data_IF_965548519709
#
_entry.id   IF_965548519709
#
_cell.length_a   1.000
_cell.length_b   1.000
_cell.length_c   1.000
_cell.angle_alpha   90.00
_cell.angle_beta   90.00
_cell.angle_gamma   90.00
#
_symmetry.space_group_name_H-M   'P 1'
#
loop_
_entity.id
_entity.type
_entity.pdbx_description
1 polymer ?
#
# COMPACT_ATOMS: atom_id res chain seq x y z
N UNK A 1 2.38 4.73 -14.80
CA UNK A 1 1.17 6.10 -15.01
C UNK A 1 1.80 6.62 -13.94
N UNK A 2 1.87 8.35 -13.82
CA UNK A 2 2.04 8.64 -13.44
C UNK A 2 0.86 10.37 -13.05
N UNK A 3 0.66 11.23 -11.90
CA UNK A 3 0.04 12.03 -11.73
C UNK A 3 0.52 12.86 -10.69
N UNK A 4 1.16 14.49 -11.45
CA UNK A 4 1.79 15.45 -10.43
C UNK A 4 0.50 16.33 -10.12
N UNK A 5 1.29 17.51 -9.00
CA UNK A 5 0.33 18.51 -8.90
C UNK A 5 -0.91 18.28 -8.17
N UNK A 6 -1.48 17.06 -8.14
CA UNK A 6 -3.26 17.00 -7.43
C UNK A 6 -3.17 16.49 -6.17
N UNK A 7 -3.72 17.03 -5.41
CA UNK A 7 -3.75 16.77 -3.70
C UNK A 7 -4.59 15.95 -3.41
N UNK A 8 -5.67 15.78 -4.01
CA UNK A 8 -7.20 15.11 -3.41
C UNK A 8 -6.62 13.96 -3.49
N UNK A 9 -8.22 12.97 -3.19
CA UNK A 9 -8.16 12.03 -3.07
C UNK A 9 -8.91 11.55 -4.56
N UNK A 10 -9.33 12.35 -5.03
CA UNK A 10 -10.05 12.29 -6.08
C UNK A 10 -9.22 11.72 -7.65
N UNK A 11 -7.76 12.49 -7.39
CA UNK A 11 -6.89 11.69 -8.65
C UNK A 11 -6.86 10.47 -8.13
N UNK A 12 -6.30 9.60 -6.98
CA UNK A 12 -6.19 8.81 -6.33
C UNK A 12 -7.41 7.57 -6.89
N UNK A 13 -9.01 7.89 -6.84
CA UNK A 13 -9.66 7.35 -7.37
C UNK A 13 -9.82 7.22 -8.84
N UNK A 14 -9.19 8.51 -9.63
CA UNK A 14 -9.11 8.25 -11.06
C UNK A 14 -8.44 7.43 -11.55
N UNK A 15 -7.39 6.93 -10.94
CA UNK A 15 -5.76 5.75 -11.02
C UNK A 15 -6.74 4.92 -11.34
N UNK A 16 -7.03 4.39 -10.02
CA UNK A 16 -7.99 3.17 -9.83
C UNK A 16 -9.04 2.88 -10.87
N UNK A 17 -10.34 3.81 -11.14
CA UNK A 17 -10.78 3.89 -11.82
C UNK A 17 -10.65 3.36 -13.53
N UNK A 18 -9.90 3.97 -14.01
CA UNK A 18 -8.57 4.03 -15.41
C UNK A 18 -8.62 2.52 -15.30
N UNK A 19 -7.97 1.76 -14.51
CA UNK A 19 -6.85 0.49 -13.96
C UNK A 19 -8.14 -0.30 -13.79
N UNK A 20 -9.38 -0.26 -13.42
CA UNK A 20 -10.75 -1.12 -13.11
C UNK A 20 -10.91 -1.09 -14.48
N UNK A 21 -10.94 0.02 -15.20
CA UNK A 21 -11.88 0.03 -16.70
C UNK A 21 -11.01 -0.88 -17.77
N UNK A 22 -9.22 -0.61 -17.52
CA UNK A 22 -8.48 -1.43 -18.44
C UNK A 22 -8.67 -3.32 -18.04
N UNK A 23 -8.79 -3.56 -17.19
CA UNK A 23 -9.37 -5.10 -16.81
C UNK A 23 -10.12 -5.32 -17.23
N UNK A 24 -11.59 -5.03 -17.28
CA UNK A 24 -12.35 -5.03 -17.85
C UNK A 24 -12.55 -5.01 -19.77
N UNK A 25 -11.72 -4.06 -20.36
CA UNK A 25 -11.62 -4.29 -21.26
C UNK A 25 -10.41 -5.45 -21.89
N UNK A 26 -9.49 -5.80 -21.06
CA UNK A 26 -8.79 -7.14 -21.31
C UNK A 26 -9.65 -8.55 -20.60
N UNK A 27 -10.50 -8.68 -20.66
CA UNK A 27 -11.50 -9.35 -19.86
C UNK A 27 -10.85 -10.39 -18.84
N UNK A 28 -10.54 -9.31 -17.79
CA UNK A 28 -9.35 -10.29 -16.63
C UNK A 28 -10.18 -9.12 -15.16
N UNK A 29 -11.36 -9.10 -15.18
CA UNK A 29 -11.51 -7.88 -14.35
C UNK A 29 -12.04 -9.02 -12.98
N UNK A 30 -12.85 -9.90 -13.46
CA UNK A 30 -12.70 -11.31 -12.54
C UNK A 30 -12.02 -11.99 -12.15
N UNK A 31 -10.31 -11.73 -12.59
CA UNK A 31 -9.39 -12.78 -12.22
C UNK A 31 -8.62 -11.72 -11.12
N UNK A 32 -8.90 -10.58 -10.91
CA UNK A 32 -7.86 -9.76 -10.18
C UNK A 32 -8.79 -9.25 -8.68
N UNK A 33 -8.37 -8.38 -7.77
CA UNK A 33 -9.04 -8.28 -6.77
C UNK A 33 -7.95 -6.90 -6.10
N UNK A 34 -8.70 -5.52 -6.11
CA UNK A 34 -8.17 -4.32 -5.64
C UNK A 34 -7.82 -4.70 -4.36
N UNK A 35 -6.20 -4.38 -3.57
CA UNK A 35 -6.03 -4.38 -2.34
C UNK A 35 -6.11 -2.93 -2.11
N UNK A 36 -6.58 -2.20 -1.21
CA UNK A 36 -5.94 -0.56 -0.57
C UNK A 36 -5.61 -1.00 0.89
N UNK A 37 -5.00 0.30 0.88
CA UNK A 37 -4.07 0.55 2.25
C UNK A 37 -4.12 2.02 2.25
N UNK A 38 -3.93 2.69 3.76
CA UNK A 38 -3.42 4.14 3.91
C UNK A 38 -2.07 3.81 4.46
N UNK A 39 -0.96 4.19 4.33
CA UNK A 39 -0.13 4.43 5.31
C UNK A 39 0.11 5.90 5.58
N UNK A 40 -0.89 6.94 6.12
CA UNK A 40 -0.77 8.00 6.13
C UNK A 40 0.59 8.93 6.10
N UNK A 41 0.87 9.96 6.80
CA UNK A 41 2.01 10.78 6.51
C UNK A 41 2.99 10.51 7.18
N UNK A 42 4.29 11.05 6.66
CA UNK A 42 5.26 10.70 6.87
C UNK A 42 5.58 10.90 8.74
N UNK A 43 4.92 11.86 9.29
CA UNK A 43 4.54 11.71 11.14
C UNK A 43 3.93 10.87 11.51
N UNK A 44 2.61 10.25 11.39
CA UNK A 44 2.11 9.34 11.57
C UNK A 44 2.62 8.16 11.74
N UNK A 45 3.19 7.86 10.17
CA UNK A 45 3.85 6.59 10.12
C UNK A 45 5.28 6.20 10.82
N UNK A 46 5.57 7.40 10.88
CA UNK A 46 6.73 7.64 12.25
C UNK A 46 6.54 6.84 13.68
N UNK A 47 5.45 7.61 14.18
CA UNK A 47 5.06 6.96 15.51
C UNK A 47 4.02 5.51 15.41
N UNK A 48 4.43 5.43 14.58
CA UNK A 48 3.78 3.64 14.19
C UNK A 48 4.85 2.79 14.19
N UNK A 49 5.54 3.04 13.08
CA UNK A 49 6.91 2.76 12.84
C UNK A 49 7.68 1.80 14.38
N UNK A 50 7.86 3.43 15.82
CA UNK A 50 8.51 2.88 16.87
C UNK A 50 7.59 1.77 17.15
N UNK A 51 6.23 1.74 17.36
CA UNK A 51 5.32 1.15 17.87
C UNK A 51 5.56 -0.45 17.40
N UNK A 52 5.57 -0.69 16.08
CA UNK A 52 5.61 -1.53 15.55
C UNK A 52 7.43 -1.74 16.06
N UNK A 53 8.48 -1.55 16.07
CA UNK A 53 9.67 -1.69 16.80
C UNK A 53 9.88 -2.43 17.53
N UNK A 54 9.06 -1.74 18.88
CA UNK A 54 9.07 -2.33 20.22
C UNK A 54 8.68 -3.40 20.08
N UNK A 55 7.36 -3.81 19.93
CA UNK A 55 7.02 -4.64 19.74
C UNK A 55 7.12 -6.09 18.79
N UNK A 56 7.86 -5.93 18.04
CA UNK A 56 8.57 -6.85 17.28
C UNK A 56 9.80 -7.24 18.11
N UNK A 57 10.71 -5.98 18.93
CA UNK A 57 11.94 -6.40 19.71
C UNK A 57 11.38 -7.26 20.45
N UNK A 58 10.57 -7.16 21.49
CA UNK A 58 9.62 -8.43 22.53
C UNK A 58 9.45 -10.31 21.55
N UNK A 59 9.60 -10.05 20.45
CA UNK A 59 9.17 -11.46 19.84
C UNK A 59 10.47 -11.53 18.75
N UNK A 60 10.99 -10.63 18.98
CA UNK A 60 12.46 -10.89 17.69
C UNK A 60 13.12 -12.23 17.69
N UNK A 61 13.22 -12.97 18.55
CA UNK A 61 14.03 -14.85 18.50
C UNK A 61 12.95 -15.47 17.97
N UNK A 62 11.69 -15.16 17.73
CA UNK A 62 10.30 -15.55 17.26
C UNK A 62 10.31 -15.78 15.74
N UNK A 63 10.44 -14.25 15.01
CA UNK A 63 10.87 -13.93 13.85
C UNK A 63 11.72 -14.78 12.72
N UNK A 64 11.17 -14.43 11.41
CA UNK A 64 12.41 -15.48 10.75
C UNK A 64 13.69 -14.60 10.10
N UNK A 65 14.43 -15.05 9.71
CA UNK A 65 16.06 -14.53 9.31
C UNK A 65 15.71 -13.12 8.83
N UNK A 66 14.58 -12.87 7.75
CA UNK A 66 14.17 -12.04 7.05
C UNK A 66 14.01 -11.02 7.62
N UNK A 67 12.93 -11.17 8.70
CA UNK A 67 12.03 -10.25 9.03
C UNK A 67 12.99 -9.70 10.63
N UNK A 68 13.79 -10.41 10.55
CA UNK A 68 15.00 -9.77 12.09
C UNK A 68 16.09 -8.54 11.01
N UNK A 69 16.29 -9.10 9.74
CA UNK A 69 16.91 -8.26 9.16
C UNK A 69 16.61 -6.73 8.81
N UNK A 70 15.28 -7.48 8.62
CA UNK A 70 14.05 -5.87 8.11
C UNK A 70 14.22 -4.97 9.65
N UNK A 71 13.94 -5.73 10.84
CA UNK A 71 13.92 -4.83 11.83
C UNK A 71 14.63 -3.71 11.87
N UNK A 72 15.56 -3.74 11.90
CA UNK A 72 16.96 -2.76 12.05
C UNK A 72 16.65 -2.00 10.48
N UNK A 73 16.26 -2.74 9.29
CA UNK A 73 16.40 -2.10 7.95
C UNK A 73 15.10 -1.00 7.36
N UNK A 74 14.24 -1.72 7.54
CA UNK A 74 12.73 -1.49 7.05
C UNK A 74 11.42 -2.47 7.72
N UNK A 75 11.36 -2.48 9.12
CA UNK A 75 10.79 -2.73 9.98
C UNK A 75 9.06 -2.98 9.23
N UNK A 76 8.69 -1.96 8.50
CA UNK A 76 7.27 -1.82 7.61
C UNK A 76 6.91 -3.35 6.65
N UNK A 77 8.06 -3.77 6.22
CA UNK A 77 8.27 -4.79 5.61
C UNK A 77 7.87 -5.95 5.97
N UNK A 78 8.06 -5.96 7.34
CA UNK A 78 8.01 -7.23 8.43
C UNK A 78 6.41 -7.49 7.93
N UNK A 79 5.32 -6.38 7.68
CA UNK A 79 4.02 -6.86 8.18
C UNK A 79 3.27 -7.79 6.49
N UNK A 80 4.41 -7.38 6.11
CA UNK A 80 4.24 -7.77 3.99
C UNK A 80 4.91 -9.62 4.50
N UNK A 81 5.25 -9.93 5.43
CA UNK A 81 6.10 -11.11 5.31
C UNK A 81 5.10 -12.20 4.94
N UNK A 82 5.62 -13.16 4.45
CA UNK A 82 5.08 -14.43 3.79
C UNK A 82 5.17 -15.87 4.67
N UNK A 83 6.07 -15.45 5.53
CA UNK A 83 6.45 -16.34 6.78
C UNK A 83 5.30 -16.75 7.79
N UNK A 84 4.80 -18.23 7.80
CA UNK A 84 3.93 -18.36 8.39
C UNK A 84 4.01 -17.93 9.79
N UNK A 85 4.98 -17.86 10.46
CA UNK A 85 5.30 -17.65 11.69
C UNK A 85 5.00 -16.39 12.10
N UNK A 86 5.44 -15.65 11.14
CA UNK A 86 5.80 -14.12 11.57
C UNK A 86 4.45 -13.91 10.89
N UNK A 87 3.57 -13.85 10.13
CA UNK A 87 2.20 -13.70 9.88
C UNK A 87 1.28 -14.17 11.60
N UNK A 88 1.75 -15.49 11.84
CA UNK A 88 0.89 -15.39 13.35
C UNK A 88 1.07 -14.60 14.57
N UNK A 89 2.06 -13.84 14.83
CA UNK A 89 2.80 -13.19 15.35
C UNK A 89 2.19 -11.52 15.37
N UNK A 90 1.82 -11.20 13.60
CA UNK A 90 1.66 -9.78 13.36
C UNK A 90 0.40 -9.66 13.36
N UNK A 91 -0.88 -11.04 14.01
CA UNK A 91 -2.28 -10.79 14.42
C UNK A 91 -2.49 -9.46 15.44
N UNK A 92 -1.06 -9.92 16.84
CA UNK A 92 -1.38 -8.88 17.93
C UNK A 92 -0.38 -7.97 17.92
N UNK A 93 0.25 -7.27 16.44
CA UNK A 93 0.94 -6.07 15.97
C UNK A 93 0.18 -4.57 16.72
N UNK A 94 0.77 -3.55 16.58
CA UNK A 94 -0.21 -2.20 16.10
C UNK A 94 -0.57 -2.39 14.89
N UNK A 95 -1.57 -1.80 14.59
CA UNK A 95 -2.69 -1.44 13.26
C UNK A 95 -2.22 0.04 13.09
N UNK A 96 -1.26 -0.06 11.53
CA UNK A 96 -1.21 1.17 11.03
C UNK A 96 -2.35 2.48 11.64
N UNK A 97 -3.21 1.47 11.03
CA UNK A 97 -5.04 2.64 11.45
C UNK A 97 -5.27 3.45 12.10
N UNK A 98 -4.50 2.52 13.65
CA UNK A 98 -5.13 3.29 14.92
C UNK A 98 -3.98 4.44 14.90
N UNK A 99 -2.91 4.58 14.12
CA UNK A 99 -2.03 5.61 14.00
C UNK A 99 -2.02 6.98 12.54
N UNK A 100 -3.24 6.62 11.91
CA UNK A 100 -3.67 7.69 10.99
C UNK A 100 -4.03 9.01 11.52
N UNK A 101 -3.16 10.28 11.34
CA UNK A 101 -3.65 11.71 11.43
C UNK A 101 -5.01 11.49 10.67
N UNK A 102 -5.46 12.69 11.41
CA UNK A 102 -6.96 13.52 10.77
C UNK A 102 -7.08 13.39 9.20
N UNK A 103 -5.76 14.15 8.51
CA UNK A 103 -5.95 14.33 7.40
C UNK A 103 -5.91 12.87 6.31
N UNK A 104 -5.10 12.11 7.05
CA UNK A 104 -4.66 10.50 5.65
C UNK A 104 -6.11 10.13 6.65
N UNK A 105 -6.87 10.15 7.34
CA UNK A 105 -8.25 9.45 7.84
C UNK A 105 -9.45 10.13 7.11
N UNK A 106 -9.56 11.22 6.98
CA UNK A 106 -10.04 11.87 5.47
C UNK A 106 -9.49 11.19 4.41
N UNK A 107 -8.89 11.42 3.78
CA UNK A 107 -8.10 11.21 2.22
C UNK A 107 -8.66 9.70 2.18
N UNK A 108 -8.38 8.69 3.25
CA UNK A 108 -9.07 7.44 2.68
C UNK A 108 -10.20 7.34 2.49
N UNK A 109 -10.75 7.82 3.63
CA UNK A 109 -12.66 7.81 4.02
C UNK A 109 -13.24 8.27 2.62
N UNK A 110 -12.66 9.36 2.05
CA UNK A 110 -12.92 10.11 0.67
C UNK A 110 -12.94 9.19 -0.57
N UNK A 111 -11.48 8.62 -0.44
CA UNK A 111 -11.30 7.80 -1.23
C UNK A 111 -12.00 6.78 -1.76
N UNK A 112 -11.83 5.64 -0.80
CA UNK A 112 -13.55 5.04 -0.49
C UNK A 112 -14.76 5.09 -0.83
N UNK A 113 -15.55 6.41 -0.79
CA UNK A 113 -16.22 6.74 -0.96
C UNK A 113 -16.59 7.08 -2.53
N UNK A 114 -15.76 7.69 -3.02
CA UNK A 114 -15.59 7.30 -4.44
C UNK A 114 -15.80 6.01 -4.97
N UNK A 115 -14.45 5.36 -4.92
CA UNK A 115 -14.64 3.50 -5.04
C UNK A 115 -16.18 3.03 -4.98
N UNK A 116 -16.96 2.88 -3.75
CA UNK A 116 -18.12 2.71 -3.94
C UNK A 116 -18.99 3.16 -4.81
N UNK A 117 -18.84 4.67 -4.53
CA UNK A 117 -19.99 5.36 -6.18
C UNK A 117 -19.90 4.61 -7.31
N UNK A 118 -18.12 4.86 -7.15
CA UNK A 118 -18.27 4.12 -8.79
C UNK A 118 -18.18 2.51 -8.73
N UNK A 119 -18.99 1.55 -7.77
CA UNK A 119 -19.29 0.19 -7.87
C UNK A 119 -17.93 -0.83 -7.97
N UNK A 120 -16.57 -0.08 -7.55
CA UNK A 120 -15.48 -0.32 -7.62
C UNK A 120 -15.25 -1.69 -6.14
N UNK A 121 -15.53 -3.01 -6.56
CA UNK A 121 -14.74 -4.36 -5.37
C UNK A 121 -13.58 -3.61 -4.77
N UNK A 122 -13.34 -3.87 -3.60
CA UNK A 122 -12.06 -3.45 -2.96
C UNK A 122 -11.53 -3.92 -1.43
N UNK A 123 -10.66 -4.49 -1.27
CA UNK A 123 -10.23 -5.25 0.21
C UNK A 123 -9.14 -4.02 0.74
N UNK A 124 -9.84 -3.60 1.83
CA UNK A 124 -8.89 -3.19 2.90
C UNK A 124 -7.82 -4.23 3.41
N UNK A 125 -6.62 -4.15 2.72
CA UNK A 125 -5.62 -4.46 3.76
C UNK A 125 -4.63 -3.64 4.59
N UNK A 126 -4.60 -3.61 5.79
CA UNK A 126 -3.80 -3.66 7.04
C UNK A 126 -2.74 -3.10 7.13
N UNK A 127 -2.45 -4.66 6.11
CA UNK A 127 -0.95 -5.23 6.06
C UNK A 127 -0.25 -4.58 4.89
N UNK A 128 -1.05 -4.14 3.99
CA UNK A 128 -0.42 -3.72 2.63
C UNK A 128 0.49 -2.56 2.76
N UNK A 129 1.84 -2.62 2.77
CA UNK A 129 3.28 -1.90 2.58
C UNK A 129 3.55 -2.21 1.31
N UNK A 130 4.30 -0.62 0.89
CA UNK A 130 5.27 -0.82 -0.13
C UNK A 130 6.66 -1.20 -0.04
N UNK A 131 7.36 -1.38 -1.16
CA UNK A 131 8.97 -1.68 -0.87
C UNK A 131 9.80 -0.31 -0.97
N UNK A 132 9.17 0.86 -0.97
CA UNK A 132 9.94 2.19 -1.22
C UNK A 132 8.95 2.74 0.04
N UNK A 133 10.21 3.62 0.95
CA UNK A 133 9.87 4.40 1.92
C UNK A 133 8.96 5.89 1.39
N UNK A 134 9.01 5.84 0.44
CA UNK A 134 8.47 7.71 -0.20
C UNK A 134 7.12 7.41 0.00
N UNK A 135 6.32 6.25 -0.14
CA UNK A 135 4.90 6.48 -0.62
C UNK A 135 4.34 6.88 1.23
N UNK A 136 3.19 7.95 1.31
CA UNK A 136 2.22 7.94 2.16
C UNK A 136 0.92 8.34 1.68
N UNK A 137 -0.04 8.30 2.71
CA UNK A 137 -1.46 8.36 2.35
C UNK A 137 -1.99 6.65 1.32
N UNK A 138 -2.72 7.33 0.50
CA UNK A 138 -3.03 5.35 -0.29
C UNK A 138 -2.24 4.89 -0.42
N UNK A 139 -1.63 3.35 -0.53
CA UNK A 139 -1.27 2.41 -1.60
C UNK A 139 -2.49 1.38 -1.82
N UNK A 140 -1.92 0.86 -3.22
CA UNK A 140 -2.64 -0.11 -3.90
C UNK A 140 -2.23 -1.08 -4.79
N UNK A 141 -2.52 -2.45 -4.72
CA UNK A 141 -2.58 -3.54 -5.44
C UNK A 141 -3.47 -4.32 -6.00
N UNK A 142 -3.48 -4.27 -7.61
CA UNK A 142 -4.09 -5.59 -8.13
C UNK A 142 -3.68 -6.45 -7.92
N UNK A 143 -4.35 -7.46 -7.53
CA UNK A 143 -3.41 -8.88 -7.07
C UNK A 143 -4.68 -10.42 -7.89
N UNK A 144 -4.14 -11.24 -8.52
CA UNK A 144 -4.50 -12.17 -8.70
C UNK A 144 -3.70 -13.77 -8.16
N UNK A 145 -4.75 -14.45 -7.83
CA UNK A 145 -4.50 -15.79 -7.53
C UNK A 145 -3.85 -16.77 -8.74
N UNK A 146 -3.94 -16.25 -9.67
CA UNK A 146 -3.44 -17.61 -10.74
C UNK A 146 -1.78 -17.71 -11.17
N UNK A 147 -1.31 -16.19 -10.45
CA UNK A 147 0.04 -16.06 -10.59
C UNK A 147 1.24 -16.90 -9.25
N UNK A 148 0.26 -17.13 -8.28
CA UNK A 148 0.79 -17.86 -7.10
C UNK A 148 1.38 -16.75 -6.45
N UNK A 149 2.75 -17.17 -5.95
CA UNK A 149 3.38 -16.11 -4.74
C UNK A 149 3.06 -15.10 -5.24
N UNK A 150 3.63 -14.69 -6.70
CA UNK A 150 3.41 -13.45 -7.02
C UNK A 150 2.33 -12.65 -8.39
N UNK A 151 1.40 -12.75 -7.30
CA UNK A 151 -0.20 -12.37 -8.08
C UNK A 151 -0.13 -10.86 -8.32
N UNK A 152 0.40 -9.91 -8.02
CA UNK A 152 0.30 -8.49 -8.08
C UNK A 152 0.84 -8.50 -9.68
N UNK A 153 -0.46 -7.41 -10.11
CA UNK A 153 -0.19 -7.27 -11.81
C UNK A 153 -0.17 -6.10 -11.63
N UNK A 154 -0.66 -4.99 -11.04
CA UNK A 154 -0.67 -3.53 -11.36
C UNK A 154 -0.70 -3.31 -9.25
N UNK A 155 -0.06 -2.25 -9.39
CA UNK A 155 0.72 -1.47 -8.16
C UNK A 155 1.40 -0.23 -7.56
N UNK A 156 0.55 0.55 -7.12
CA UNK A 156 0.95 1.82 -6.60
C UNK A 156 0.59 2.70 -5.91
N UNK A 157 0.43 3.98 -5.65
CA UNK A 157 0.22 4.90 -4.47
C UNK A 157 0.56 6.43 -4.56
N UNK A 158 0.62 6.91 -3.20
CA UNK A 158 0.72 8.22 -3.50
C UNK A 158 2.18 8.60 -3.02
N UNK A 159 2.75 9.54 -3.12
CA UNK A 159 4.24 9.54 -2.77
C UNK A 159 4.56 11.36 -3.24
N UNK A 160 3.79 12.23 -1.84
CA UNK A 160 3.69 13.57 -2.13
C UNK A 160 4.92 14.30 -1.73
N UNK A 161 5.79 13.48 -1.43
CA UNK A 161 7.53 13.71 -0.33
C UNK A 161 8.73 13.77 -1.85
N UNK A 162 8.36 12.83 -2.62
CA UNK A 162 9.29 12.03 -3.75
C UNK A 162 10.14 12.73 -4.25
N UNK A 163 9.14 14.31 -5.17
CA UNK A 163 9.93 14.70 -5.95
C UNK A 163 10.77 16.84 -4.65
N UNK A 164 10.30 16.35 -3.44
CA UNK A 164 11.29 17.07 -2.32
C UNK A 164 13.13 16.64 -2.54
N UNK A 165 12.71 15.28 -2.00
CA UNK A 165 13.37 14.43 -1.81
C UNK A 165 14.68 14.35 -3.03
N UNK A 166 14.75 14.51 -4.27
CA UNK A 166 15.09 13.98 -5.16
C UNK A 166 15.40 15.72 -5.65
N UNK A 167 15.59 16.79 -4.75
CA UNK A 167 15.98 18.06 -4.45
C UNK A 167 15.23 19.00 -5.72
N UNK A 168 13.48 18.48 -6.14
CA UNK A 168 13.00 19.39 -6.26
C UNK A 168 11.55 20.48 -5.71
N UNK A 169 10.66 20.85 -6.25
CA UNK A 169 9.62 21.45 -5.46
C UNK A 169 8.69 20.68 -4.71
N UNK A 170 8.66 20.34 -3.79
CA UNK A 170 6.92 19.75 -2.91
C UNK A 170 6.06 20.05 -4.35
N UNK A 171 5.61 19.13 -4.41
CA UNK A 171 4.61 18.38 -5.50
C UNK A 171 4.16 16.99 -4.98
N UNK A 172 2.67 16.74 -5.22
CA UNK A 172 2.09 16.08 -4.61
C UNK A 172 1.86 15.05 -6.01
N UNK A 173 2.36 13.57 -5.57
CA UNK A 173 2.16 12.67 -6.20
C UNK A 173 1.60 11.41 -6.02
N UNK A 174 0.88 11.00 -7.42
CA UNK A 174 0.27 9.65 -6.92
C UNK A 174 0.48 8.82 -8.42
N UNK A 175 0.85 7.93 -8.65
CA UNK A 175 1.04 6.39 -9.86
C UNK A 175 1.04 4.81 -9.32
N UNK A 176 0.85 4.36 -10.62
CA UNK A 176 1.03 2.93 -10.64
C UNK A 176 1.97 2.19 -11.97
N UNK A 177 2.38 1.13 -11.73
CA UNK A 177 2.95 0.43 -12.73
C UNK A 177 2.31 -1.06 -12.79
N UNK A 178 2.12 -1.22 -13.93
CA UNK A 178 1.88 -2.89 -14.25
C UNK A 178 2.82 -3.97 -15.20
N UNK A 179 3.12 -4.76 -14.74
CA UNK A 179 3.65 -5.90 -14.98
C UNK A 179 3.34 -6.85 -16.67
N UNK A 180 3.33 -6.10 -17.42
CA UNK A 180 3.12 -6.30 -18.77
C UNK A 180 2.97 -7.95 -18.88
N UNK A 181 4.21 -8.95 -18.57
CA UNK A 181 4.24 -10.19 -18.70
C UNK A 181 3.16 -10.86 -17.62
N UNK A 182 2.70 -10.35 -16.98
CA UNK A 182 1.94 -11.00 -15.54
C UNK A 182 0.26 -10.87 -16.50
N UNK A 183 0.17 -9.66 -17.17
CA UNK A 183 -1.03 -9.48 -18.09
C UNK A 183 -1.65 -10.18 -19.23
N UNK A 184 -0.28 -11.31 -19.63
CA UNK A 184 -0.07 -11.91 -20.72
C UNK A 184 -0.08 -13.28 -20.09
N UNK A 185 0.29 -14.12 -19.43
CA UNK A 185 0.53 -14.77 -19.00
C UNK A 185 -1.07 -15.38 -18.59
#
# INVERSE_FOLDING_TARGET
IEAFGLQGPDIDAELLLMTARLWKLLDIDQAVTLEINSLGTAAARSVYKTALVEFLTDVKDQLDEDSQRRLTSNPLRILDSKNAKTQALLVDAPQLDDYLDNDSRQHFEALKLMLDNANIVYRVNNRLVRGLDYYGYTVFEWVTDHLGAQGTVCAGGRYNGLVEQLGGRPVPAVGCAMGLERLIS
#
